data_IF_884798786219
#
_entry.id   IF_884798786219
#
_cell.length_a   1.000
_cell.length_b   1.000
_cell.length_c   1.000
_cell.angle_alpha   90.00
_cell.angle_beta   90.00
_cell.angle_gamma   90.00
#
_symmetry.space_group_name_H-M   'P 1'
#
loop_
_entity.id
_entity.type
_entity.pdbx_description
1 polymer ?
#
# COMPACT_ATOMS: atom_id res chain seq x y z
N UNK A 1 -25.35 42.02 -14.22
CA UNK A 1 -24.73 42.13 -13.15
C UNK A 1 -25.20 40.92 -12.05
N UNK A 2 -24.66 40.01 -12.13
CA UNK A 2 -24.91 38.87 -11.27
C UNK A 2 -23.75 38.60 -10.97
N UNK A 3 -23.21 37.90 -9.47
CA UNK A 3 -22.29 38.14 -9.00
C UNK A 3 -22.07 36.40 -8.87
N UNK A 4 -20.36 36.42 -9.61
CA UNK A 4 -19.86 34.98 -9.57
C UNK A 4 -19.60 34.22 -8.02
N UNK A 5 -20.29 34.19 -7.78
CA UNK A 5 -19.87 32.98 -6.10
C UNK A 5 -19.10 32.41 -6.16
N UNK A 6 -17.69 32.23 -6.20
CA UNK A 6 -16.23 31.63 -6.68
C UNK A 6 -16.65 30.33 -4.99
N UNK A 7 -16.80 29.10 -5.70
CA UNK A 7 -16.76 27.73 -4.90
C UNK A 7 -15.31 27.52 -5.02
N UNK A 8 -14.46 28.10 -3.55
CA UNK A 8 -13.56 27.42 -3.11
C UNK A 8 -13.03 26.30 -2.64
N UNK A 9 -13.13 25.08 -3.64
CA UNK A 9 -13.14 23.82 -3.15
C UNK A 9 -11.84 24.07 -2.17
N UNK A 10 -11.81 23.98 -0.78
CA UNK A 10 -10.95 24.13 0.48
C UNK A 10 -10.47 22.26 0.01
N UNK A 11 -9.62 21.70 -0.79
CA UNK A 11 -9.02 20.57 -0.60
C UNK A 11 -8.26 20.15 0.80
N UNK A 12 -8.69 20.08 1.91
CA UNK A 12 -8.39 19.47 3.37
C UNK A 12 -7.02 18.89 3.23
N UNK A 13 -6.07 19.25 2.78
CA UNK A 13 -4.78 18.40 3.16
C UNK A 13 -4.78 17.57 4.41
N UNK A 14 -5.27 16.57 4.59
CA UNK A 14 -5.21 15.80 5.49
C UNK A 14 -3.81 15.59 6.02
N UNK A 15 -2.94 16.34 6.31
CA UNK A 15 -1.49 15.99 6.43
C UNK A 15 -1.26 14.67 7.31
N UNK A 16 -0.69 13.75 6.47
CA UNK A 16 -0.64 12.59 7.48
C UNK A 16 0.55 12.81 8.30
N UNK A 17 0.60 12.61 9.27
CA UNK A 17 1.04 12.74 10.82
C UNK A 17 1.80 11.62 10.17
N UNK A 18 3.26 10.94 9.93
CA UNK A 18 3.77 10.27 9.94
C UNK A 18 3.91 9.35 11.03
N UNK A 19 3.62 8.11 11.03
CA UNK A 19 4.00 7.14 11.97
C UNK A 19 5.15 7.65 12.63
N UNK A 20 5.14 7.88 13.76
CA UNK A 20 6.53 8.70 14.06
C UNK A 20 7.46 6.99 14.57
N UNK A 21 8.38 6.82 13.89
CA UNK A 21 9.41 6.25 14.10
C UNK A 21 9.43 5.75 15.38
N UNK A 22 8.60 4.83 16.26
CA UNK A 22 8.91 4.30 17.55
C UNK A 22 10.47 3.62 17.56
N UNK A 23 11.52 4.70 17.77
CA UNK A 23 12.17 5.06 18.68
C UNK A 23 11.59 4.53 20.01
N UNK A 24 11.50 2.86 19.63
CA UNK A 24 11.94 1.53 21.12
C UNK A 24 13.48 1.82 21.30
N UNK A 25 13.50 2.98 22.05
CA UNK A 25 14.82 2.89 23.21
C UNK A 25 14.57 1.88 23.92
N UNK A 26 15.54 0.59 23.22
CA UNK A 26 15.88 -0.68 23.91
C UNK A 26 16.24 -0.12 25.33
N UNK A 27 15.16 -0.56 26.91
CA UNK A 27 15.56 0.01 27.65
C UNK A 27 17.04 -0.51 27.96
N UNK A 28 18.22 -0.11 28.08
CA UNK A 28 19.62 -0.25 29.12
C UNK A 28 19.39 -1.19 29.24
N UNK A 29 19.49 -2.49 29.24
CA UNK A 29 19.95 -3.88 29.96
C UNK A 29 20.36 -3.84 31.06
N UNK A 30 19.75 -3.38 31.86
CA UNK A 30 20.45 -3.45 33.25
C UNK A 30 20.66 -4.48 33.79
N UNK A 31 21.90 -5.14 33.51
CA UNK A 31 22.32 -6.68 33.38
C UNK A 31 22.40 -6.31 34.93
N UNK A 32 21.66 -6.75 36.03
CA UNK A 32 22.08 -6.69 37.05
C UNK A 32 22.66 -8.13 37.80
N UNK A 33 24.25 -7.44 38.24
CA UNK A 33 25.59 -7.86 37.43
C UNK A 33 24.93 -9.51 38.31
N UNK A 34 25.33 -10.29 37.24
CA UNK A 34 25.31 -11.61 37.70
C UNK A 34 25.99 -12.08 39.05
N UNK A 35 25.04 -12.18 40.40
CA UNK A 35 25.88 -12.58 41.37
C UNK A 35 27.22 -13.10 41.32
N UNK A 36 28.22 -12.68 41.73
CA UNK A 36 29.92 -13.09 41.65
C UNK A 36 29.05 -12.72 43.11
N UNK A 37 29.59 -13.58 43.76
CA UNK A 37 28.84 -13.72 45.57
C UNK A 37 30.22 -14.55 45.81
N UNK A 38 30.62 -14.00 46.31
CA UNK A 38 32.07 -14.44 47.12
C UNK A 38 31.59 -15.00 48.70
N UNK A 39 30.32 -14.81 48.98
CA UNK A 39 29.14 -15.31 49.94
C UNK A 39 29.08 -16.83 49.37
N UNK A 40 29.37 -17.05 48.10
CA UNK A 40 28.90 -18.85 47.75
C UNK A 40 30.45 -19.52 47.97
N UNK A 41 31.64 -18.91 48.08
CA UNK A 41 32.78 -19.81 47.80
C UNK A 41 33.25 -19.49 49.83
N UNK A 42 32.61 -18.66 50.26
CA UNK A 42 32.76 -18.44 51.82
C UNK A 42 32.08 -19.70 52.51
N UNK A 43 31.11 -19.36 52.45
CA UNK A 43 30.17 -21.00 53.57
C UNK A 43 30.92 -22.14 52.93
N UNK A 44 31.23 -22.74 51.59
CA UNK A 44 31.67 -24.21 51.42
C UNK A 44 32.98 -24.38 52.11
N UNK A 45 33.98 -23.62 52.04
CA UNK A 45 35.46 -23.09 52.68
C UNK A 45 34.99 -23.31 54.05
N UNK A 46 34.79 -22.92 55.03
CA UNK A 46 34.31 -22.55 56.48
C UNK A 46 33.43 -24.09 56.76
N UNK A 47 32.42 -24.73 55.72
CA UNK A 47 31.60 -25.50 56.14
C UNK A 47 32.72 -26.99 56.16
N UNK A 48 34.13 -26.73 55.03
CA UNK A 48 35.16 -28.21 54.63
C UNK A 48 35.70 -27.71 55.69
N UNK A 49 36.29 -26.95 56.32
CA UNK A 49 36.82 -26.86 57.36
C UNK A 49 36.57 -27.24 58.95
N UNK A 50 35.26 -26.64 58.68
CA UNK A 50 34.29 -27.04 60.12
C UNK A 50 34.30 -28.58 60.53
N UNK A 51 33.76 -29.39 58.94
CA UNK A 51 33.43 -30.42 59.10
C UNK A 51 34.38 -31.39 59.30
N UNK A 52 36.15 -30.74 58.75
CA UNK A 52 37.07 -31.70 59.30
C UNK A 52 37.79 -31.65 60.85
N UNK A 53 37.55 -30.21 61.13
CA UNK A 53 37.54 -30.12 62.37
C UNK A 53 37.00 -31.31 63.62
N UNK A 54 35.42 -31.05 63.12
CA UNK A 54 34.55 -32.50 63.91
C UNK A 54 34.57 -33.16 63.83
N UNK A 55 35.09 -34.11 62.68
CA UNK A 55 35.69 -35.01 62.16
C UNK A 55 36.94 -35.38 63.19
N UNK A 56 37.98 -34.69 63.75
CA UNK A 56 39.23 -34.95 64.53
C UNK A 56 38.89 -35.34 65.43
N UNK A 57 38.11 -33.65 65.95
CA UNK A 57 37.53 -33.86 67.61
C UNK A 57 36.74 -35.18 67.99
N UNK A 58 35.78 -35.35 67.34
CA UNK A 58 34.89 -36.64 67.26
C UNK A 58 35.92 -38.00 67.12
N UNK A 59 36.66 -38.33 66.43
CA UNK A 59 37.68 -39.21 66.63
C UNK A 59 38.67 -39.20 67.87
N UNK A 60 39.07 -38.01 68.53
CA UNK A 60 39.39 -38.36 69.60
C UNK A 60 38.44 -38.70 71.21
N UNK A 61 37.26 -37.79 70.76
CA UNK A 61 36.51 -38.54 71.92
C UNK A 61 35.78 -39.90 71.73
N UNK A 62 35.81 -40.44 70.39
CA UNK A 62 35.50 -41.72 70.43
C UNK A 62 37.08 -42.82 70.95
N UNK A 63 37.99 -42.29 71.12
CA UNK A 63 39.30 -43.06 72.10
C UNK A 63 39.10 -42.45 73.28
N UNK A 64 37.64 -42.19 73.61
CA UNK A 64 38.04 -41.40 75.36
C UNK A 64 36.96 -41.94 76.00
N UNK A 65 35.70 -42.57 75.16
CA UNK A 65 34.73 -43.55 75.67
C UNK A 65 33.56 -43.19 75.94
N UNK A 66 33.46 -41.89 75.83
CA UNK A 66 32.03 -41.02 75.83
C UNK A 66 31.18 -41.13 74.57
N UNK A 67 30.51 -41.74 74.28
CA UNK A 67 29.50 -42.13 72.75
C UNK A 67 28.21 -41.71 72.74
N UNK A 68 27.74 -41.38 73.84
CA UNK A 68 26.55 -40.45 73.67
C UNK A 68 26.89 -38.67 72.94
N UNK A 69 27.38 -38.16 73.15
CA UNK A 69 27.94 -36.71 72.79
C UNK A 69 28.15 -36.66 71.15
N UNK A 70 28.81 -37.64 70.64
CA UNK A 70 29.14 -37.51 69.19
C UNK A 70 27.75 -37.76 68.41
N UNK A 71 26.75 -38.62 68.35
CA UNK A 71 25.20 -38.82 68.05
C UNK A 71 24.47 -37.50 68.04
N UNK A 72 24.64 -36.89 69.38
CA UNK A 72 24.00 -35.37 69.28
C UNK A 72 24.57 -34.24 68.06
N UNK A 73 26.25 -34.48 68.01
CA UNK A 73 26.76 -33.32 67.20
C UNK A 73 26.55 -33.85 65.76
N UNK A 74 26.19 -35.27 65.22
CA UNK A 74 26.18 -35.32 63.55
C UNK A 74 25.07 -35.13 63.09
N UNK A 75 23.99 -35.28 64.40
CA UNK A 75 22.47 -34.67 63.71
C UNK A 75 22.53 -33.44 63.34
N UNK A 76 23.19 -32.88 64.27
CA UNK A 76 23.08 -31.00 64.57
C UNK A 76 23.34 -30.88 62.81
N UNK A 77 24.95 -31.56 62.86
CA UNK A 77 25.55 -30.69 61.69
C UNK A 77 24.79 -31.16 60.42
N UNK A 78 24.27 -32.28 60.22
CA UNK A 78 23.34 -32.78 59.05
C UNK A 78 21.82 -32.19 58.93
N UNK A 79 21.48 -31.42 60.19
CA UNK A 79 20.32 -30.40 60.17
C UNK A 79 20.62 -29.18 59.45
N UNK A 80 21.44 -28.66 59.91
CA UNK A 80 22.16 -27.29 59.72
C UNK A 80 22.45 -26.92 58.05
N UNK A 81 22.98 -28.02 57.22
CA UNK A 81 23.57 -28.12 55.85
C UNK A 81 22.28 -28.05 55.46
N UNK A 82 21.55 -29.12 55.20
CA UNK A 82 20.21 -29.65 54.76
C UNK A 82 19.54 -28.16 54.90
N UNK A 83 19.17 -27.27 55.91
CA UNK A 83 18.11 -26.05 55.66
C UNK A 83 18.55 -25.20 54.51
N UNK A 84 20.43 -24.82 54.59
CA UNK A 84 20.93 -23.73 54.24
C UNK A 84 20.87 -23.71 52.92
N UNK A 85 20.96 -25.44 52.09
CA UNK A 85 20.68 -25.82 50.76
C UNK A 85 19.47 -25.58 50.13
N UNK A 86 17.97 -25.91 50.92
CA UNK A 86 16.97 -25.84 50.19
C UNK A 86 16.73 -24.42 50.42
N UNK A 87 17.06 -23.77 51.12
CA UNK A 87 16.70 -22.36 51.42
C UNK A 87 17.34 -21.29 50.17
N UNK A 88 18.87 -21.76 49.28
CA UNK A 88 19.46 -21.12 48.25
C UNK A 88 18.26 -21.83 46.63
N UNK A 89 17.92 -23.20 47.15
CA UNK A 89 17.37 -23.54 45.97
C UNK A 89 16.02 -23.00 46.05
N UNK A 90 15.78 -22.74 47.15
CA UNK A 90 14.09 -22.61 46.64
C UNK A 90 13.97 -20.54 46.31
N UNK A 91 15.14 -20.17 46.90
CA UNK A 91 15.58 -18.74 46.80
C UNK A 91 15.67 -18.43 45.18
N UNK A 92 16.12 -18.82 44.34
CA UNK A 92 16.82 -19.15 42.72
C UNK A 92 15.87 -19.68 42.01
N UNK A 93 14.62 -20.53 42.27
CA UNK A 93 13.33 -20.93 42.08
C UNK A 93 12.59 -19.36 41.69
N UNK A 94 12.46 -19.23 42.57
CA UNK A 94 11.59 -17.76 42.73
C UNK A 94 12.00 -16.58 41.54
N UNK A 95 13.09 -16.41 41.90
CA UNK A 95 13.72 -15.57 41.21
C UNK A 95 13.53 -15.96 39.23
N UNK A 96 13.92 -17.29 38.56
CA UNK A 96 13.49 -18.17 37.78
C UNK A 96 12.12 -17.51 37.54
N UNK A 97 11.13 -18.01 38.35
CA UNK A 97 9.74 -17.57 38.16
C UNK A 97 9.51 -16.37 38.60
N UNK A 98 9.66 -15.40 38.73
CA UNK A 98 9.56 -14.00 38.51
C UNK A 98 10.23 -13.10 36.96
N UNK A 99 11.23 -13.72 36.54
CA UNK A 99 11.96 -13.37 35.22
C UNK A 99 11.13 -14.59 34.04
N UNK A 100 10.29 -15.33 34.31
CA UNK A 100 9.75 -15.94 32.89
C UNK A 100 8.41 -15.39 33.60
N UNK A 101 7.81 -14.89 34.45
CA UNK A 101 6.38 -13.99 34.54
C UNK A 101 6.56 -12.84 33.90
N UNK A 102 7.60 -12.35 33.78
CA UNK A 102 7.76 -10.56 33.46
C UNK A 102 8.51 -11.17 32.18
N UNK A 103 8.67 -11.96 31.28
CA UNK A 103 9.47 -12.41 29.87
C UNK A 103 7.16 -12.78 29.29
N UNK A 104 6.79 -13.60 29.79
CA UNK A 104 5.52 -13.93 29.31
C UNK A 104 4.86 -12.17 29.62
N UNK A 105 4.36 -12.02 30.81
CA UNK A 105 3.79 -10.37 30.57
C UNK A 105 4.34 -9.62 29.26
N UNK A 106 5.64 -9.51 29.08
CA UNK A 106 6.02 -8.62 27.74
C UNK A 106 5.80 -9.39 26.51
N UNK A 107 5.78 -10.72 26.31
CA UNK A 107 5.05 -11.30 25.38
C UNK A 107 3.81 -11.18 24.96
N UNK A 108 2.99 -11.64 26.22
CA UNK A 108 1.75 -11.00 26.26
C UNK A 108 1.13 -9.53 25.61
N UNK A 109 1.72 -8.65 25.91
CA UNK A 109 1.88 -7.58 25.35
C UNK A 109 1.87 -7.44 23.53
N UNK A 110 3.43 -7.83 23.40
CA UNK A 110 3.63 -7.60 22.09
C UNK A 110 2.70 -8.32 21.09
N UNK A 111 2.33 -9.49 21.36
CA UNK A 111 1.43 -10.24 20.65
C UNK A 111 -0.16 -9.31 20.75
N UNK A 112 -0.56 -8.64 21.90
CA UNK A 112 -1.44 -8.11 21.66
C UNK A 112 -1.90 -6.77 21.02
N UNK A 113 -0.22 -5.78 20.89
CA UNK A 113 -0.08 -4.94 19.91
C UNK A 113 0.11 -5.29 18.78
N UNK A 114 1.06 -6.91 17.94
CA UNK A 114 0.63 -7.32 16.79
C UNK A 114 -0.60 -7.10 16.48
N UNK A 115 -1.59 -8.16 17.30
CA UNK A 115 -3.19 -8.28 16.91
C UNK A 115 -3.46 -7.11 16.61
N UNK A 116 -3.69 -5.70 17.01
CA UNK A 116 -3.64 -4.54 16.91
C UNK A 116 -3.22 -4.14 15.50
N UNK A 117 -2.05 -4.35 15.74
CA UNK A 117 -1.76 -3.71 13.98
C UNK A 117 -2.18 -4.97 12.89
N UNK A 118 -2.66 -5.57 13.13
CA UNK A 118 -3.49 -6.70 11.85
C UNK A 118 -4.43 -6.15 11.75
N UNK A 119 -5.44 -6.04 12.84
CA UNK A 119 -6.69 -5.45 12.64
C UNK A 119 -7.11 -4.69 12.00
N UNK A 120 -5.89 -3.32 12.59
CA UNK A 120 -6.14 -2.15 11.61
C UNK A 120 -5.39 -2.27 10.40
N UNK A 121 -4.61 -3.07 9.91
CA UNK A 121 -4.02 -3.20 8.55
C UNK A 121 -5.22 -4.23 7.65
N UNK A 122 -5.97 -4.88 8.36
CA UNK A 122 -7.26 -5.60 7.59
C UNK A 122 -8.14 -4.35 7.80
N UNK A 123 -8.37 -3.38 8.54
CA UNK A 123 -9.74 -2.66 8.38
C UNK A 123 -9.07 -1.63 6.76
N UNK A 124 -7.40 -1.20 7.17
CA UNK A 124 -6.76 -0.32 6.11
C UNK A 124 -7.04 -1.23 4.31
N UNK A 125 -6.71 -2.49 4.96
CA UNK A 125 -7.44 -3.48 3.54
C UNK A 125 -8.61 -3.01 2.48
N UNK A 126 -9.62 -3.58 3.65
CA UNK A 126 -10.99 -3.14 3.45
C UNK A 126 -11.37 -1.66 3.29
N UNK A 127 -10.80 -0.85 3.40
CA UNK A 127 -11.02 0.22 2.56
C UNK A 127 -10.25 1.31 1.79
N UNK A 128 -9.29 0.62 1.34
CA UNK A 128 -8.75 0.56 -0.37
C UNK A 128 -9.79 -0.11 -0.75
N UNK A 129 -9.59 -1.41 -0.52
CA UNK A 129 -11.07 -2.13 -1.25
C UNK A 129 -12.11 -1.55 -2.20
N UNK A 130 -12.75 -0.80 -0.96
CA UNK A 130 -14.11 0.10 -1.07
C UNK A 130 -13.63 1.17 -1.99
N UNK A 131 -12.14 2.02 -2.07
CA UNK A 131 -11.77 3.04 -2.43
C UNK A 131 -11.70 2.63 -4.57
N UNK A 132 -11.35 1.51 -4.42
CA UNK A 132 -11.11 0.62 -5.53
C UNK A 132 -12.00 0.72 -6.52
N UNK A 133 -12.94 -0.25 -5.55
CA UNK A 133 -14.35 -0.15 -6.70
C UNK A 133 -15.20 1.07 -6.96
N UNK A 134 -15.13 2.16 -5.83
CA UNK A 134 -15.97 3.58 -6.07
C UNK A 134 -14.86 3.81 -7.06
N UNK A 135 -13.46 3.87 -7.28
CA UNK A 135 -13.03 4.23 -8.35
C UNK A 135 -12.86 3.68 -9.85
N UNK A 136 -13.74 2.32 -9.78
CA UNK A 136 -14.06 1.33 -11.14
C UNK A 136 -15.42 1.92 -11.01
N UNK A 137 -16.79 2.11 -10.28
CA UNK A 137 -17.55 2.57 -10.53
C UNK A 137 -17.44 4.11 -11.44
N UNK A 138 -16.61 4.88 -10.63
CA UNK A 138 -16.80 5.93 -11.34
C UNK A 138 -16.06 6.44 -12.93
N UNK A 139 -15.33 4.99 -12.63
CA UNK A 139 -14.65 4.97 -14.31
C UNK A 139 -16.05 4.50 -15.45
N UNK A 140 -16.39 3.67 -15.08
CA UNK A 140 -17.79 3.36 -15.77
C UNK A 140 -18.89 4.56 -16.04
N UNK A 141 -19.08 4.81 -15.09
CA UNK A 141 -19.66 6.65 -15.01
C UNK A 141 -19.35 7.40 -16.16
N UNK A 142 -18.31 7.34 -16.11
CA UNK A 142 -17.55 8.38 -16.98
C UNK A 142 -17.54 8.09 -18.52
N UNK A 143 -17.17 6.46 -18.53
CA UNK A 143 -16.99 5.88 -20.25
C UNK A 143 -18.67 5.94 -20.33
N UNK A 144 -20.17 5.89 -19.67
CA UNK A 144 -21.08 6.11 -19.96
C UNK A 144 -21.28 7.51 -20.31
N UNK A 145 -21.22 8.53 -19.82
CA UNK A 145 -21.19 9.66 -20.29
C UNK A 145 -20.30 10.04 -21.67
N UNK A 146 -19.23 9.23 -21.38
CA UNK A 146 -18.56 9.91 -23.08
C UNK A 146 -19.52 9.13 -24.18
N UNK A 147 -19.55 7.64 -23.92
CA UNK A 147 -20.55 7.02 -24.53
C UNK A 147 -21.79 7.93 -25.23
N UNK A 148 -22.22 8.29 -24.58
CA UNK A 148 -23.55 9.61 -24.75
C UNK A 148 -23.06 10.43 -25.19
N UNK A 149 -21.88 11.48 -24.95
CA UNK A 149 -21.74 12.56 -25.28
C UNK A 149 -21.65 12.40 -26.99
N UNK A 150 -20.86 11.02 -27.04
CA UNK A 150 -20.42 10.82 -28.62
C UNK A 150 -21.95 10.45 -29.21
N UNK A 151 -23.02 10.30 -28.99
CA UNK A 151 -24.35 9.88 -29.60
C UNK A 151 -24.66 11.26 -29.77
N UNK A 152 -24.95 11.93 -29.00
CA UNK A 152 -24.91 13.51 -29.12
C UNK A 152 -23.81 14.11 -30.20
N UNK A 153 -22.54 13.69 -30.14
CA UNK A 153 -22.11 14.14 -31.47
C UNK A 153 -22.20 13.58 -32.48
N UNK A 154 -22.40 12.23 -32.96
CA UNK A 154 -23.46 11.83 -34.44
C UNK A 154 -24.36 12.51 -34.43
N UNK A 155 -25.25 12.61 -33.79
CA UNK A 155 -26.88 13.21 -33.54
C UNK A 155 -26.80 14.76 -33.89
N UNK A 156 -25.90 15.62 -33.77
CA UNK A 156 -25.39 16.79 -34.08
C UNK A 156 -24.72 16.84 -35.35
N UNK A 157 -24.17 15.55 -36.00
CA UNK A 157 -23.76 15.87 -37.27
C UNK A 157 -24.75 15.36 -38.22
N UNK A 158 -26.10 14.76 -38.38
CA UNK A 158 -26.96 14.79 -38.70
C UNK A 158 -27.61 15.99 -38.85
N UNK A 159 -27.92 16.94 -37.74
CA UNK A 159 -28.76 17.90 -37.31
C UNK A 159 -28.42 18.99 -38.44
N UNK A 160 -26.60 19.44 -38.45
CA UNK A 160 -25.91 19.86 -39.05
C UNK A 160 -25.97 19.92 -40.61
N UNK A 161 -26.39 18.15 -41.15
CA UNK A 161 -26.94 18.05 -42.56
C UNK A 161 -27.97 18.64 -42.60
N UNK A 162 -29.02 18.54 -42.54
CA UNK A 162 -30.19 18.90 -42.17
C UNK A 162 -30.21 20.54 -41.98
N UNK A 163 -29.42 21.08 -42.04
CA UNK A 163 -29.13 22.76 -41.55
C UNK A 163 -29.06 22.83 -42.71
N UNK A 164 -27.64 22.78 -43.22
CA UNK A 164 -27.38 22.70 -44.38
C UNK A 164 -27.80 23.04 -45.63
N UNK A 165 -28.98 22.00 -45.34
CA UNK A 165 -29.55 21.61 -46.87
C UNK A 165 -31.10 22.71 -46.91
N UNK A 166 -31.34 23.08 -45.71
CA UNK A 166 -32.73 24.27 -45.10
C UNK A 166 -31.84 25.79 -45.75
N UNK A 167 -30.32 25.93 -45.17
CA UNK A 167 -29.90 27.21 -45.27
C UNK A 167 -30.03 27.23 -46.26
N UNK A 168 -29.20 25.95 -47.47
CA UNK A 168 -29.13 26.04 -48.74
C UNK A 168 -30.69 26.75 -49.63
N UNK A 169 -31.74 26.23 -49.12
CA UNK A 169 -33.10 26.96 -49.33
C UNK A 169 -33.76 28.21 -49.24
N UNK A 170 -33.15 28.69 -47.59
CA UNK A 170 -33.42 30.05 -46.99
C UNK A 170 -32.75 31.17 -46.83
N UNK A 171 -31.84 31.23 -47.24
CA UNK A 171 -31.16 32.74 -47.88
C UNK A 171 -29.94 32.79 -46.84
N UNK A 172 -29.65 33.53 -47.02
CA UNK A 172 -27.96 34.45 -46.06
C UNK A 172 -28.39 34.39 -44.66
N UNK A 173 -29.42 34.57 -43.66
CA UNK A 173 -29.77 34.51 -42.33
C UNK A 173 -28.93 33.13 -41.82
N UNK A 174 -28.73 32.03 -42.50
CA UNK A 174 -28.70 31.07 -41.90
C UNK A 174 -27.63 30.60 -41.76
N UNK A 175 -26.72 31.44 -42.56
CA UNK A 175 -24.98 31.38 -42.49
C UNK A 175 -24.34 31.81 -41.06
N UNK A 176 -24.73 32.56 -40.44
CA UNK A 176 -24.39 33.09 -39.22
C UNK A 176 -24.65 32.06 -38.36
N UNK A 177 -25.99 31.81 -38.33
CA UNK A 177 -26.55 30.46 -37.66
C UNK A 177 -25.31 29.04 -37.47
N UNK A 178 -25.51 28.59 -39.16
CA UNK A 178 -24.15 27.73 -39.39
C UNK A 178 -22.82 28.00 -38.99
N UNK A 179 -22.24 28.64 -39.03
CA UNK A 179 -20.84 29.47 -38.87
C UNK A 179 -20.69 29.25 -37.11
N UNK A 180 -21.74 29.44 -36.10
CA UNK A 180 -22.08 29.47 -34.57
C UNK A 180 -22.46 27.73 -34.21
N UNK A 181 -22.56 27.08 -35.23
CA UNK A 181 -23.25 25.57 -34.69
C UNK A 181 -21.85 24.72 -35.19
N UNK A 182 -20.96 25.14 -36.32
CA UNK A 182 -19.49 24.55 -36.25
C UNK A 182 -18.47 24.80 -35.21
N UNK A 183 -18.69 26.40 -34.54
CA UNK A 183 -17.79 26.59 -34.05
C UNK A 183 -18.23 26.01 -32.35
N UNK A 184 -19.35 25.73 -32.20
CA UNK A 184 -19.59 24.60 -31.16
C UNK A 184 -18.97 23.50 -31.22
N UNK A 185 -19.42 22.85 -32.19
CA UNK A 185 -18.81 21.10 -32.62
C UNK A 185 -17.44 21.32 -32.61
N UNK A 186 -16.59 21.93 -33.17
CA UNK A 186 -14.78 22.21 -32.95
C UNK A 186 -15.05 22.29 -31.45
N UNK A 187 -15.08 23.15 -30.60
CA UNK A 187 -14.74 22.90 -29.18
C UNK A 187 -15.52 22.11 -28.62
N UNK A 188 -16.56 21.36 -29.13
CA UNK A 188 -16.90 19.82 -28.60
C UNK A 188 -16.21 19.14 -28.65
N UNK A 189 -15.45 19.09 -30.68
CA UNK A 189 -14.44 18.00 -30.35
C UNK A 189 -13.15 18.17 -29.76
N UNK A 190 -12.77 19.14 -29.55
CA UNK A 190 -11.41 19.70 -28.82
C UNK A 190 -11.48 19.73 -27.34
N UNK A 191 -12.90 19.40 -26.70
CA UNK A 191 -13.23 19.04 -25.29
C UNK A 191 -12.82 17.39 -25.12
N UNK A 192 -13.71 16.70 -25.92
CA UNK A 192 -13.72 15.36 -25.93
C UNK A 192 -12.03 14.84 -26.19
N UNK A 193 -11.38 15.61 -26.96
CA UNK A 193 -10.37 15.05 -26.96
C UNK A 193 -9.08 15.03 -26.17
N UNK A 194 -9.61 16.29 -25.19
CA UNK A 194 -9.06 16.44 -24.15
C UNK A 194 -9.02 15.94 -22.75
N UNK A 195 -10.42 15.30 -22.90
CA UNK A 195 -10.67 14.45 -21.63
C UNK A 195 -10.74 13.09 -22.14
N UNK A 196 -10.38 12.47 -23.64
CA UNK A 196 -9.83 11.10 -23.80
C UNK A 196 -8.27 11.37 -23.25
N UNK A 197 -7.70 12.15 -23.44
CA UNK A 197 -5.92 12.76 -23.22
C UNK A 197 -6.02 12.38 -21.79
N UNK A 198 -7.10 12.67 -20.83
CA UNK A 198 -6.97 13.05 -19.72
C UNK A 198 -7.03 11.65 -19.13
N UNK A 199 -7.83 11.06 -19.76
CA UNK A 199 -8.02 9.29 -19.23
C UNK A 199 -7.18 8.44 -19.40
N UNK A 200 -6.61 8.89 -20.64
CA UNK A 200 -5.40 7.58 -21.21
C UNK A 200 -4.07 7.91 -20.13
N UNK A 201 -3.80 9.26 -19.54
CA UNK A 201 -2.81 9.60 -18.94
C UNK A 201 -2.91 8.80 -17.51
N UNK A 202 -4.32 8.89 -17.03
CA UNK A 202 -4.61 8.85 -15.63
C UNK A 202 -4.55 7.49 -16.14
N UNK A 203 -4.85 6.06 -16.96
CA UNK A 203 -4.73 4.92 -16.79
C UNK A 203 -3.02 4.69 -17.11
N UNK A 204 -2.25 5.37 -16.98
CA UNK A 204 -0.99 4.95 -17.62
C UNK A 204 -0.51 5.57 -16.07
N UNK A 205 -0.39 6.65 -15.85
CA UNK A 205 -0.18 6.71 -14.39
C UNK A 205 -0.53 5.72 -13.31
N UNK A 206 -2.09 5.27 -13.38
CA UNK A 206 -1.99 4.05 -12.22
C UNK A 206 -1.41 2.67 -12.62
N UNK A 207 -1.14 2.81 -14.03
CA UNK A 207 -0.68 1.41 -13.87
C UNK A 207 1.28 1.32 -13.59
N UNK A 208 1.60 2.40 -14.37
CA UNK A 208 3.51 2.71 -14.27
C UNK A 208 3.46 2.91 -12.04
N UNK A 209 2.43 3.00 -11.27
CA UNK A 209 2.73 2.98 -9.87
C UNK A 209 2.55 1.17 -9.38
N UNK A 210 2.12 0.51 -10.05
CA UNK A 210 1.48 -0.89 -9.72
C UNK A 210 3.05 -1.49 -9.07
N UNK A 211 4.08 -1.69 -9.74
CA UNK A 211 5.18 -2.47 -9.37
C UNK A 211 6.29 -1.49 -8.58
N UNK A 212 5.88 -0.03 -8.64
CA UNK A 212 7.33 0.82 -7.57
C UNK A 212 8.16 0.91 -8.82
N UNK A 213 8.20 0.42 -9.95
CA UNK A 213 9.43 0.67 -10.56
C UNK A 213 8.84 2.20 -11.51
N UNK A 214 10.19 2.89 -11.93
CA UNK A 214 9.76 4.61 -12.36
C UNK A 214 9.79 4.27 -13.75
N UNK A 215 9.62 2.89 -14.29
CA UNK A 215 9.01 2.35 -15.69
C UNK A 215 8.23 1.37 -16.18
N UNK A 216 7.47 1.64 -17.31
CA UNK A 216 6.15 0.62 -17.52
C UNK A 216 6.92 0.06 -17.92
N UNK A 217 6.54 -1.52 -17.35
CA UNK A 217 7.24 -2.87 -17.94
C UNK A 217 6.04 -3.37 -18.88
N UNK A 218 6.30 -4.11 -19.96
CA UNK A 218 5.89 -5.15 -20.86
C UNK A 218 3.87 -5.58 -20.67
N UNK A 219 4.44 -6.11 -19.40
CA UNK A 219 2.99 -6.50 -18.56
C UNK A 219 2.30 -5.60 -18.32
N UNK A 220 2.73 -4.50 -17.73
CA UNK A 220 1.68 -3.12 -17.59
C UNK A 220 1.18 -2.54 -18.70
N UNK A 221 2.27 -2.67 -20.00
CA UNK A 221 1.78 -1.89 -20.91
C UNK A 221 0.33 -2.98 -21.56
N UNK A 222 0.40 -4.01 -21.63
CA UNK A 222 -0.65 -5.17 -22.11
C UNK A 222 -1.56 -5.05 -21.33
N UNK A 223 -1.39 -4.63 -19.54
CA UNK A 223 -3.07 -4.36 -19.35
C UNK A 223 -3.06 -2.53 -19.99
N UNK A 224 -2.71 -1.61 -19.88
CA UNK A 224 -2.71 -0.57 -20.82
C UNK A 224 -3.49 -0.43 -21.49
N UNK A 225 -3.19 -1.34 -22.39
CA UNK A 225 -3.90 -1.89 -24.18
C UNK A 225 -5.62 -2.93 -23.77
N UNK A 226 -5.61 -3.51 -22.72
CA UNK A 226 -6.64 -3.92 -22.19
C UNK A 226 -8.04 -3.00 -21.67
N UNK A 227 -7.24 -2.24 -20.91
CA UNK A 227 -7.97 -1.11 -20.33
C UNK A 227 -8.81 0.39 -21.69
N UNK A 228 -7.53 0.31 -22.37
CA UNK A 228 -8.16 1.65 -23.67
C UNK A 228 -9.44 1.51 -24.07
N UNK A 229 -10.25 2.26 -24.55
CA UNK A 229 -11.08 2.02 -25.24
C UNK A 229 -10.52 1.32 -26.52
N UNK A 230 -11.97 0.91 -26.72
CA UNK A 230 -11.76 -0.41 -28.11
C UNK A 230 -11.11 0.52 -29.22
N UNK A 231 -11.59 2.09 -29.50
CA UNK A 231 -11.52 3.04 -30.62
C UNK A 231 -9.79 3.10 -30.96
N UNK A 232 -9.13 3.14 -30.17
CA UNK A 232 -7.57 3.72 -29.62
C UNK A 232 -7.12 1.91 -29.92
N UNK A 233 -7.29 1.02 -29.60
CA UNK A 233 -6.95 -0.47 -29.40
C UNK A 233 -6.53 -0.77 -31.38
N UNK A 234 -7.41 -0.23 -32.43
CA UNK A 234 -7.46 -0.39 -33.30
C UNK A 234 -6.47 0.55 -34.35
N UNK A 235 -6.19 1.17 -33.02
CA UNK A 235 -4.97 2.47 -33.83
C UNK A 235 -3.46 1.71 -33.29
N UNK A 236 -3.42 1.58 -32.82
CA UNK A 236 -2.15 0.99 -31.54
C UNK A 236 -1.90 -0.09 -32.80
N UNK A 237 -2.98 -0.96 -33.26
CA UNK A 237 -2.77 -2.24 -34.47
C UNK A 237 -2.55 -1.78 -36.10
N UNK A 238 -3.52 -0.57 -36.45
CA UNK A 238 -3.25 0.13 -37.50
C UNK A 238 -1.85 1.07 -37.77
N UNK A 239 -0.96 1.12 -36.66
CA UNK A 239 -0.09 1.77 -36.22
C UNK A 239 1.06 0.98 -36.24
N UNK A 240 1.12 -0.49 -36.07
CA UNK A 240 2.18 -1.25 -35.41
C UNK A 240 2.92 -0.88 -34.38
N UNK A 241 2.22 0.08 -33.58
CA UNK A 241 2.95 0.79 -32.11
C UNK A 241 3.28 -0.55 -31.01
N UNK A 242 4.10 -1.45 -31.53
CA UNK A 242 4.72 -2.40 -30.48
C UNK A 242 4.89 -1.99 -29.16
N UNK A 243 5.25 -2.40 -27.60
CA UNK A 243 6.00 -2.72 -26.55
C UNK A 243 7.59 -1.79 -27.33
N UNK A 244 7.88 -2.95 -28.09
CA UNK A 244 9.43 -2.60 -28.58
C UNK A 244 9.99 -1.38 -29.05
N UNK A 245 8.97 -0.71 -30.05
CA UNK A 245 9.25 0.10 -30.81
C UNK A 245 8.92 1.60 -30.08
N UNK A 246 8.07 1.48 -28.61
CA UNK A 246 8.04 2.76 -27.71
C UNK A 246 9.08 2.77 -26.91
N UNK A 247 9.41 1.54 -25.99
CA UNK A 247 10.45 1.73 -24.87
C UNK A 247 11.86 1.41 -25.25
N UNK A 248 12.38 1.60 -26.83
CA UNK A 248 13.57 2.06 -27.37
C UNK A 248 14.26 1.10 -26.86
N UNK A 249 15.81 2.25 -26.38
CA UNK A 249 17.31 0.48 -25.97
C UNK A 249 16.48 0.48 -24.05
N UNK A 250 16.15 0.86 -23.62
CA UNK A 250 16.07 0.82 -22.20
C UNK A 250 14.73 -0.20 -21.83
N UNK A 251 14.57 -1.16 -22.55
CA UNK A 251 13.14 -2.04 -22.24
C UNK A 251 12.09 -1.60 -21.38
N UNK A 252 11.62 -0.53 -20.88
CA UNK A 252 11.17 0.52 -19.88
C UNK A 252 10.32 1.51 -20.43
N UNK A 253 8.74 1.63 -20.72
CA UNK A 253 8.61 3.26 -21.11
C UNK A 253 8.68 4.04 -20.14
N UNK A 254 9.13 5.03 -20.20
CA UNK A 254 9.00 6.39 -19.55
C UNK A 254 7.44 7.07 -19.36
N UNK A 255 7.40 8.11 -18.27
CA UNK A 255 6.25 8.84 -18.60
C UNK A 255 5.84 9.93 -19.88
N UNK A 256 7.19 10.12 -20.13
CA UNK A 256 7.14 11.19 -21.53
C UNK A 256 7.37 10.71 -22.38
N UNK A 257 7.79 9.45 -22.42
CA UNK A 257 7.17 8.50 -23.88
C UNK A 257 6.05 7.99 -24.00
N UNK A 258 5.37 7.65 -22.89
CA UNK A 258 3.65 7.38 -22.94
C UNK A 258 2.87 8.69 -23.22
N UNK A 259 3.41 10.18 -22.29
CA UNK A 259 2.78 10.83 -22.39
C UNK A 259 2.94 11.92 -24.04
N UNK A 260 3.85 11.43 -24.97
CA UNK A 260 4.15 11.55 -26.92
C UNK A 260 2.92 10.48 -27.00
N UNK A 261 3.13 9.08 -27.19
CA UNK A 261 2.62 7.57 -27.22
C UNK A 261 1.19 8.83 -27.64
N UNK A 262 0.60 8.95 -26.32
CA UNK A 262 -1.06 9.37 -26.09
C UNK A 262 -1.35 10.58 -27.06
N UNK A 263 -0.19 11.49 -27.26
CA UNK A 263 -0.31 12.70 -27.85
C UNK A 263 -0.37 12.51 -29.69
N UNK A 264 0.12 11.36 -30.02
CA UNK A 264 0.00 10.91 -31.23
C UNK A 264 -1.08 9.80 -31.33
N UNK A 265 -1.68 9.14 -30.58
CA UNK A 265 -2.83 8.35 -30.80
C UNK A 265 -4.22 9.49 -31.26
N UNK A 266 -4.03 10.63 -29.94
CA UNK A 266 -5.23 11.48 -30.58
C UNK A 266 -5.03 12.42 -31.19
N UNK A 267 -3.92 12.79 -32.01
CA UNK A 267 -3.63 13.69 -33.43
C UNK A 267 -3.96 12.99 -34.41
N UNK A 268 -3.31 11.54 -34.49
CA UNK A 268 -3.87 10.78 -35.31
C UNK A 268 -5.22 10.17 -35.77
N UNK A 269 -6.07 9.97 -34.41
CA UNK A 269 -7.80 10.29 -34.18
C UNK A 269 -8.33 10.75 -34.51
N UNK A 270 -8.03 12.57 -34.44
CA UNK A 270 -8.59 13.79 -34.79
C UNK A 270 -8.20 13.72 -36.44
N UNK A 271 -7.30 13.25 -37.02
CA UNK A 271 -6.66 13.39 -38.57
C UNK A 271 -8.06 12.44 -39.52
N UNK A 272 -8.08 11.10 -38.73
CA UNK A 272 -9.54 10.50 -39.10
C UNK A 272 -10.97 11.26 -38.87
N UNK A 273 -11.44 11.46 -38.06
CA UNK A 273 -12.41 11.86 -37.82
C UNK A 273 -12.21 13.27 -39.13
N UNK A 274 -11.61 14.12 -39.24
CA UNK A 274 -11.58 15.36 -40.11
C UNK A 274 -11.74 14.49 -41.77
N UNK A 275 -11.07 13.28 -41.66
CA UNK A 275 -10.97 12.67 -42.93
C UNK A 275 -11.82 12.06 -43.89
N UNK A 276 -12.82 11.50 -42.50
CA UNK A 276 -14.32 11.05 -42.71
C UNK A 276 -15.32 12.21 -43.43
N UNK A 277 -15.37 13.23 -42.26
CA UNK A 277 -16.05 14.28 -42.80
C UNK A 277 -16.26 15.07 -43.98
N UNK A 278 -14.65 14.53 -44.56
CA UNK A 278 -14.13 15.55 -46.27
C UNK A 278 -14.73 14.49 -46.74
N UNK A 279 -14.67 13.18 -46.93
CA UNK A 279 -14.79 11.89 -47.99
C UNK A 279 -16.24 12.81 -48.60
N UNK A 280 -16.23 13.33 -50.10
CA UNK A 280 -17.23 13.78 -50.64
C UNK A 280 -17.72 12.12 -51.51
N UNK A 281 -19.14 12.08 -51.10
CA UNK A 281 -19.48 10.84 -51.76
C UNK A 281 -19.45 9.70 -50.36
N UNK A 282 -19.32 9.69 -49.01
CA UNK A 282 -19.84 8.53 -47.66
C UNK A 282 -20.83 9.24 -48.03
N UNK A 283 -21.92 7.78 -48.62
CA UNK A 283 -23.43 7.43 -48.70
C UNK A 283 -23.35 8.26 -47.44
N UNK A 284 -24.31 9.49 -46.53
CA UNK A 284 -24.71 9.38 -45.24
C UNK A 284 -25.78 7.88 -45.15
N UNK A 285 -25.41 6.85 -44.05
CA UNK A 285 -26.06 6.02 -43.97
C UNK A 285 -27.38 5.47 -44.22
N UNK A 286 -28.18 4.91 -45.25
CA UNK A 286 -29.43 4.99 -45.35
C UNK A 286 -29.68 5.03 -44.17
N UNK A 287 -30.48 6.03 -43.68
CA UNK A 287 -31.60 5.68 -42.78
C UNK A 287 -32.14 4.15 -42.91
N UNK A 288 -32.57 3.60 -42.12
CA UNK A 288 -33.22 2.49 -42.22
C UNK A 288 -34.97 2.69 -42.33
N UNK A 289 -35.29 2.44 -43.93
CA UNK A 289 -36.52 2.85 -44.31
C UNK A 289 -37.55 1.63 -43.49
N UNK A 290 -38.03 2.13 -42.11
CA UNK A 290 -39.02 1.80 -41.36
C UNK A 290 -39.97 1.17 -42.30
#
# INVERSE_FOLDING_TARGET
MASSDAVVVQVGGAGAKAPGALETEVPAEDNPGMCHNPMATIPSAVIGVFSVVVLILGFVSLAAGDGPLYVAGAVALLGSTGIAGYLCATGGLRHQLARFKHQNDRLAKTSAALRGDVDNLEVTNQKIALHVDKLEDSVDELQGVSEKLKEDIEGFGDLRVEMEALAKEAGKDLDDTLESINGMYDRMQDLNAREEKALLKRVAQDLEFMDRDEKMSKEEFQRFLQRIPAQFKKRFEELDLTFASIAGADKGIDYKEMGRLIDRLIAENDEQVASRANKPGSPAAAAPSS
#
